data_IF_667787120793
#
_entry.id   IF_667787120793
#
_cell.length_a   1.000
_cell.length_b   1.000
_cell.length_c   1.000
_cell.angle_alpha   90.00
_cell.angle_beta   90.00
_cell.angle_gamma   90.00
#
_symmetry.space_group_name_H-M   'P 1'
#
loop_
_entity.id
_entity.type
_entity.pdbx_description
1 polymer ?
#
# COMPACT_ATOMS: atom_id res chain seq x y z
N UNK A 1 -31.05 5.19 0.93
CA UNK A 1 -29.65 4.20 0.28
C UNK A 1 -28.39 4.99 0.86
N UNK A 2 -28.48 6.39 1.69
CA UNK A 2 -27.14 7.06 1.76
C UNK A 2 -26.60 6.45 2.75
N UNK A 3 -25.68 6.29 2.94
CA UNK A 3 -24.69 6.36 4.44
C UNK A 3 -24.67 4.50 4.19
N UNK A 4 -25.62 3.82 3.61
CA UNK A 4 -25.30 2.00 3.24
C UNK A 4 -24.50 1.76 2.38
N UNK A 5 -24.36 2.66 1.27
CA UNK A 5 -23.59 2.02 0.24
C UNK A 5 -22.66 3.41 -0.46
N UNK A 6 -22.15 2.98 -0.72
CA UNK A 6 -20.82 4.28 -1.53
C UNK A 6 -21.78 5.40 -2.00
N UNK A 7 -21.43 6.24 -2.26
CA UNK A 7 -22.52 7.78 -2.34
C UNK A 7 -22.13 7.70 -4.25
N UNK A 8 -20.83 6.92 -4.92
CA UNK A 8 -20.63 6.85 -6.00
C UNK A 8 -21.73 5.84 -6.38
N UNK A 9 -22.53 4.44 -6.19
CA UNK A 9 -23.66 3.44 -6.33
C UNK A 9 -24.27 4.18 -6.64
N UNK A 10 -24.85 4.94 -5.17
CA UNK A 10 -26.49 5.64 -5.55
C UNK A 10 -26.62 7.05 -6.96
N UNK A 11 -25.27 7.40 -6.84
CA UNK A 11 -25.13 8.57 -7.87
C UNK A 11 -25.44 7.42 -9.46
N UNK A 12 -24.68 6.85 -9.55
CA UNK A 12 -24.98 6.00 -11.06
C UNK A 12 -26.23 5.07 -10.89
N UNK A 13 -26.84 4.84 -9.92
CA UNK A 13 -28.36 4.35 -9.81
C UNK A 13 -29.84 5.23 -10.17
N UNK A 14 -29.27 6.43 -9.10
CA UNK A 14 -30.05 7.29 -9.58
C UNK A 14 -29.59 8.12 -11.10
N UNK A 15 -28.93 8.41 -11.31
CA UNK A 15 -28.35 9.14 -12.48
C UNK A 15 -28.13 10.80 -12.26
N UNK A 16 -27.42 10.71 -11.04
CA UNK A 16 -27.26 11.45 -10.01
C UNK A 16 -25.69 12.11 -9.77
N UNK A 17 -25.65 13.65 -10.09
CA UNK A 17 -24.24 13.74 -9.53
C UNK A 17 -24.04 13.14 -8.21
N UNK A 18 -22.47 12.54 -7.84
CA UNK A 18 -22.02 12.29 -6.83
C UNK A 18 -22.34 13.20 -5.71
N UNK A 19 -21.77 14.42 -6.05
CA UNK A 19 -21.72 16.04 -5.15
C UNK A 19 -22.69 16.01 -4.42
N UNK A 20 -24.14 15.85 -5.28
CA UNK A 20 -25.66 15.80 -4.83
C UNK A 20 -25.72 15.13 -3.74
N UNK A 21 -25.77 13.61 -4.32
CA UNK A 21 -25.99 12.86 -3.33
C UNK A 21 -25.20 13.23 -1.53
N UNK A 22 -24.04 13.56 -1.81
CA UNK A 22 -23.27 13.45 -1.09
C UNK A 22 -23.40 15.29 -0.25
N UNK A 23 -24.43 16.33 -0.87
CA UNK A 23 -24.61 17.37 -0.14
C UNK A 23 -25.89 16.73 0.45
N UNK A 24 -26.96 15.95 -0.15
CA UNK A 24 -27.74 15.51 0.54
C UNK A 24 -27.75 14.58 1.56
N UNK A 25 -26.21 13.72 1.65
CA UNK A 25 -26.40 12.70 3.06
C UNK A 25 -25.69 13.80 3.87
N UNK A 26 -24.66 14.85 3.43
CA UNK A 26 -24.52 16.17 4.89
C UNK A 26 -25.41 16.63 5.70
N UNK A 27 -26.49 17.15 4.32
CA UNK A 27 -27.84 17.21 5.09
C UNK A 27 -28.87 16.69 5.68
N UNK A 28 -28.80 15.28 5.72
CA UNK A 28 -29.56 14.60 6.53
C UNK A 28 -28.84 14.30 7.64
N UNK A 29 -27.27 14.93 7.77
CA UNK A 29 -26.26 14.33 9.08
C UNK A 29 -25.87 12.82 9.09
N UNK A 30 -26.32 12.15 7.64
CA UNK A 30 -25.78 10.44 7.97
C UNK A 30 -24.10 10.41 7.42
N UNK A 31 -23.75 10.26 8.39
CA UNK A 31 -21.86 9.94 7.80
C UNK A 31 -21.96 8.96 6.88
N UNK A 32 -20.63 9.54 5.83
CA UNK A 32 -20.40 8.50 4.55
C UNK A 32 -19.93 6.84 4.98
N UNK A 33 -20.55 5.84 4.23
CA UNK A 33 -20.81 4.76 3.77
C UNK A 33 -19.14 4.25 4.67
N UNK A 34 -18.53 3.51 5.11
CA UNK A 34 -17.46 2.95 5.48
C UNK A 34 -16.68 3.46 6.92
N UNK A 35 -16.72 5.44 6.92
CA UNK A 35 -16.58 5.89 7.98
C UNK A 35 -16.60 5.66 9.30
N UNK A 36 -16.10 5.06 10.24
CA UNK A 36 -17.08 4.41 11.04
C UNK A 36 -16.11 5.50 12.57
N UNK A 37 -16.99 5.83 13.43
CA UNK A 37 -16.62 6.18 14.77
C UNK A 37 -16.88 5.17 15.60
N UNK A 38 -15.30 4.49 16.42
CA UNK A 38 -14.77 3.57 16.91
C UNK A 38 -15.48 3.54 18.38
N UNK A 39 -16.57 3.48 18.62
CA UNK A 39 -16.57 3.37 20.20
C UNK A 39 -16.12 2.19 20.68
N UNK A 40 -15.84 2.32 22.10
CA UNK A 40 -15.36 0.68 22.89
C UNK A 40 -16.25 -0.52 22.59
N UNK A 41 -17.53 -0.30 22.90
CA UNK A 41 -18.41 -0.83 22.16
C UNK A 41 -17.91 -2.03 20.93
N UNK A 42 -17.76 -1.19 20.26
CA UNK A 42 -17.04 -1.57 18.40
C UNK A 42 -15.90 -2.58 18.89
N UNK A 43 -15.18 -1.75 19.37
CA UNK A 43 -13.91 -2.11 19.50
C UNK A 43 -13.54 -3.60 20.03
N UNK A 44 -14.75 -4.06 21.43
CA UNK A 44 -14.74 -5.08 22.12
C UNK A 44 -15.11 -6.40 20.77
N UNK A 45 -16.46 -6.05 19.85
CA UNK A 45 -16.42 -6.63 18.67
C UNK A 45 -15.40 -7.59 17.63
N UNK A 46 -14.33 -6.59 17.59
CA UNK A 46 -13.43 -7.02 17.17
C UNK A 46 -12.45 -7.87 17.72
N UNK A 47 -12.62 -9.36 16.65
CA UNK A 47 -11.73 -10.69 17.56
C UNK A 47 -12.54 -11.20 17.90
N UNK A 48 -14.09 -11.20 18.01
CA UNK A 48 -14.83 -11.97 18.20
C UNK A 48 -15.42 -12.35 17.35
N UNK A 49 -15.84 -11.84 15.88
CA UNK A 49 -16.38 -12.26 14.77
C UNK A 49 -15.83 -12.01 13.87
N UNK A 50 -16.00 -13.20 12.73
CA UNK A 50 -15.07 -12.98 11.65
C UNK A 50 -15.02 -11.57 10.85
N UNK A 51 -14.02 -10.74 10.59
CA UNK A 51 -14.27 -9.29 10.34
C UNK A 51 -15.15 -9.08 8.68
N UNK A 52 -15.68 -10.04 8.16
CA UNK A 52 -16.68 -10.13 7.46
C UNK A 52 -18.46 -9.84 7.75
N UNK A 53 -18.24 -10.87 8.63
CA UNK A 53 -20.05 -10.64 9.53
C UNK A 53 -19.71 -8.73 10.82
N UNK A 54 -18.46 -8.69 11.02
CA UNK A 54 -17.85 -7.46 12.02
C UNK A 54 -18.79 -6.19 10.96
N UNK A 55 -18.18 -6.72 9.74
CA UNK A 55 -18.38 -5.50 9.13
C UNK A 55 -20.22 -5.55 8.33
N UNK A 56 -20.60 -6.00 7.72
CA UNK A 56 -21.96 -6.07 7.64
C UNK A 56 -22.99 -5.73 8.86
N UNK A 57 -22.66 -6.62 9.80
CA UNK A 57 -23.40 -5.44 11.29
C UNK A 57 -22.55 -4.09 11.34
N UNK A 58 -21.73 -3.57 10.87
CA UNK A 58 -21.64 -2.48 11.55
C UNK A 58 -21.42 -1.08 9.65
N UNK A 59 -21.88 -1.92 9.23
CA UNK A 59 -22.39 -1.42 7.46
C UNK A 59 -21.12 -0.59 7.13
N UNK A 60 -20.25 -1.55 7.39
CA UNK A 60 -18.44 -1.01 6.12
C UNK A 60 -17.81 -1.95 6.36
N UNK A 61 -17.08 -1.71 5.18
CA UNK A 61 -15.64 -2.48 4.52
C UNK A 61 -15.45 -3.44 5.64
N UNK A 62 -15.04 -4.52 4.90
CA UNK A 62 -14.31 -5.62 5.54
C UNK A 62 -12.92 -5.20 5.93
N UNK A 63 -12.14 -4.39 4.50
CA UNK A 63 -11.21 -3.56 4.90
C UNK A 63 -11.18 -2.91 6.33
N UNK A 64 -12.21 -2.09 6.15
CA UNK A 64 -11.91 -0.91 7.92
C UNK A 64 -12.08 -1.67 8.54
N UNK A 65 -12.79 -2.79 8.96
CA UNK A 65 -12.43 -3.96 10.29
C UNK A 65 -11.08 -4.32 10.57
N UNK A 66 -10.86 -5.30 9.43
CA UNK A 66 -9.46 -5.51 8.94
C UNK A 66 -7.97 -4.76 9.67
N UNK A 67 -8.51 -3.32 8.94
CA UNK A 67 -6.96 -2.45 10.07
C UNK A 67 -7.06 -1.92 11.13
N UNK A 68 -8.44 -1.61 11.24
CA UNK A 68 -8.87 -1.65 12.87
C UNK A 68 -8.42 -2.67 13.86
N UNK A 69 -8.75 -3.48 13.28
CA UNK A 69 -8.53 -5.00 14.50
C UNK A 69 -6.26 -5.06 13.90
N UNK A 70 -5.78 -5.06 12.68
CA UNK A 70 -4.39 -4.82 13.09
C UNK A 70 -3.56 -3.79 13.24
N UNK A 71 -4.57 -2.66 13.41
CA UNK A 71 -3.68 -1.43 14.45
C UNK A 71 -4.02 -1.46 15.46
N UNK A 72 -4.73 -2.30 16.38
CA UNK A 72 -5.44 -2.69 17.52
C UNK A 72 -4.47 -3.97 18.02
N UNK A 73 -3.63 -4.40 17.30
CA UNK A 73 -3.12 -5.93 17.75
C UNK A 73 -3.94 -7.06 17.29
N UNK A 74 -5.37 -6.75 17.55
CA UNK A 74 -5.95 -8.20 17.60
C UNK A 74 -6.49 -9.32 16.68
N UNK A 75 -6.02 -10.59 17.01
CA UNK A 75 -6.06 -11.74 16.19
C UNK A 75 -7.32 -11.83 15.62
N UNK A 76 -7.31 -12.23 14.55
CA UNK A 76 -8.91 -12.02 13.79
C UNK A 76 -9.06 -13.61 14.20
N UNK A 77 -10.87 -13.23 14.04
CA UNK A 77 -11.34 -14.53 14.72
C UNK A 77 -12.13 -15.43 13.89
N UNK A 78 -11.68 -16.73 14.12
CA UNK A 78 -12.01 -18.06 13.62
C UNK A 78 -10.41 -18.32 13.01
N UNK A 79 -10.26 -19.52 12.12
CA UNK A 79 -9.25 -20.06 11.57
C UNK A 79 -9.64 -18.85 10.10
N UNK A 80 -9.02 -19.27 9.11
CA UNK A 80 -9.25 -18.65 7.57
C UNK A 80 -10.50 -19.29 6.98
N UNK A 81 -11.62 -19.57 6.29
CA UNK A 81 -12.67 -19.72 5.63
C UNK A 81 -11.94 -21.35 4.95
N UNK A 82 -11.01 -21.22 4.16
CA UNK A 82 -10.11 -22.13 3.20
C UNK A 82 -9.15 -23.08 4.12
N UNK A 83 -9.45 -22.89 5.40
CA UNK A 83 -8.25 -23.86 6.47
C UNK A 83 -8.90 -24.50 7.12
N UNK A 84 -10.70 -24.08 7.19
CA UNK A 84 -11.94 -25.24 8.18
C UNK A 84 -12.42 -26.01 6.71
N UNK A 85 -12.59 -25.67 5.77
CA UNK A 85 -12.71 -26.79 5.05
C UNK A 85 -11.86 -27.64 4.13
N UNK A 86 -11.05 -27.57 4.12
CA UNK A 86 -9.90 -28.78 3.59
C UNK A 86 -9.31 -29.66 4.85
N UNK A 87 -10.14 -30.47 4.32
CA UNK A 87 -10.29 -32.24 5.22
C UNK A 87 -8.90 -33.01 4.79
N UNK A 88 -7.75 -32.74 5.49
CA UNK A 88 -6.27 -32.93 5.51
C UNK A 88 -6.56 -34.70 5.49
N UNK A 89 -5.99 -35.29 4.50
CA UNK A 89 -6.16 -37.11 5.12
C UNK A 89 -4.62 -37.12 5.13
N UNK A 90 -4.30 -38.29 6.15
CA UNK A 90 -2.91 -38.78 6.17
C UNK A 90 -2.27 -39.51 5.06
N UNK A 91 -2.67 -39.39 3.78
CA UNK A 91 -2.11 -39.44 2.79
C UNK A 91 -2.00 -38.11 2.04
N UNK A 92 -2.72 -37.03 2.12
CA UNK A 92 -2.23 -35.61 2.01
C UNK A 92 -0.79 -35.13 2.53
N UNK A 93 -1.05 -35.53 3.97
CA UNK A 93 -0.11 -35.59 4.85
C UNK A 93 1.39 -35.88 4.40
N UNK A 94 1.25 -36.88 4.18
CA UNK A 94 2.56 -37.49 3.55
C UNK A 94 3.21 -36.65 2.53
N UNK A 95 1.98 -36.19 1.53
CA UNK A 95 2.61 -36.00 0.18
C UNK A 95 2.96 -34.38 0.52
N UNK A 96 2.82 -33.39 1.93
CA UNK A 96 3.49 -32.38 2.17
C UNK A 96 4.80 -32.17 2.87
N UNK A 97 5.82 -31.21 1.48
CA UNK A 97 7.36 -31.35 1.54
C UNK A 97 8.10 -32.14 0.66
N UNK A 98 7.27 -33.17 -0.06
CA UNK A 98 7.65 -34.06 -0.99
C UNK A 98 7.40 -33.72 -2.58
N UNK A 99 6.68 -32.63 -2.52
CA UNK A 99 6.23 -32.06 -3.84
C UNK A 99 6.07 -30.26 -3.82
N UNK A 100 6.01 -29.72 -4.75
CA UNK A 100 5.98 -28.32 -4.47
C UNK A 100 4.41 -27.71 -4.27
N UNK A 101 4.26 -27.12 -3.48
CA UNK A 101 2.58 -26.46 -2.49
C UNK A 101 1.98 -26.44 -3.81
N UNK A 102 2.21 -25.50 -5.23
CA UNK A 102 1.37 -25.37 -6.42
C UNK A 102 1.15 -26.90 -6.49
N UNK A 103 1.69 -27.57 -6.99
CA UNK A 103 1.39 -29.06 -7.56
C UNK A 103 0.40 -30.11 -6.49
N UNK A 104 0.72 -30.16 -5.09
CA UNK A 104 -0.10 -30.52 -4.10
C UNK A 104 -1.64 -29.88 -4.24
N UNK A 105 -1.51 -28.42 -4.22
CA UNK A 105 -2.79 -27.56 -3.86
C UNK A 105 -3.91 -27.78 -5.34
N UNK A 106 -3.10 -28.57 -6.52
CA UNK A 106 -3.55 -28.53 -7.66
C UNK A 106 -4.66 -29.95 -7.55
N UNK A 107 -3.48 -30.89 -7.19
CA UNK A 107 -4.15 -32.28 -7.10
C UNK A 107 -4.88 -32.32 -6.13
N UNK A 108 -4.95 -31.58 -4.68
CA UNK A 108 -6.23 -31.86 -4.20
C UNK A 108 -7.57 -30.48 -4.37
N UNK A 109 -7.00 -30.18 -4.78
CA UNK A 109 -8.49 -29.10 -5.42
C UNK A 109 -8.46 -28.06 -4.40
N UNK A 110 -7.39 -27.89 -3.75
CA UNK A 110 -7.48 -26.77 -2.49
C UNK A 110 -6.53 -25.28 -3.17
N UNK A 111 -6.21 -24.64 -2.00
CA UNK A 111 -5.41 -23.16 -2.40
C UNK A 111 -3.79 -23.48 -2.26
N UNK A 112 -2.82 -22.75 -2.50
CA UNK A 112 -1.39 -22.99 -2.27
C UNK A 112 -0.79 -22.67 -1.14
N UNK A 113 -2.02 -21.58 -0.70
CA UNK A 113 -2.21 -21.31 1.04
C UNK A 113 -2.21 -21.99 1.60
N UNK A 114 -3.72 -23.01 1.87
CA UNK A 114 -4.04 -23.78 2.33
C UNK A 114 -2.44 -24.88 2.79
N UNK A 115 -2.10 -25.50 1.81
CA UNK A 115 -1.14 -25.88 1.65
C UNK A 115 0.41 -25.51 2.52
N UNK A 116 0.73 -24.94 1.67
CA UNK A 116 1.89 -23.84 2.54
C UNK A 116 1.67 -23.74 4.11
N UNK A 117 0.17 -23.42 4.45
CA UNK A 117 0.40 -23.02 6.07
C UNK A 117 -0.25 -24.83 6.86
N UNK A 118 -0.33 -25.94 6.03
CA UNK A 118 -0.28 -26.97 6.79
C UNK A 118 0.87 -27.23 6.70
N UNK A 119 1.70 -27.39 5.54
CA UNK A 119 3.47 -27.37 5.68
C UNK A 119 4.02 -26.90 7.05
N UNK A 120 3.80 -25.38 6.66
CA UNK A 120 4.78 -24.93 7.64
C UNK A 120 4.09 -25.20 9.28
N UNK A 121 2.34 -25.67 9.56
CA UNK A 121 2.40 -26.31 10.97
C UNK A 121 3.42 -27.04 11.25
N UNK A 122 3.46 -28.06 10.49
CA UNK A 122 3.95 -29.51 10.43
C UNK A 122 5.71 -29.39 9.84
N UNK A 123 6.09 -28.14 10.26
CA UNK A 123 7.74 -27.51 9.93
C UNK A 123 8.46 -27.90 8.77
N UNK A 124 7.47 -28.35 7.76
CA UNK A 124 7.90 -28.86 7.12
C UNK A 124 8.77 -27.76 5.63
N UNK A 125 10.17 -28.16 5.56
CA UNK A 125 10.42 -27.56 3.95
C UNK A 125 9.48 -27.68 2.36
N UNK A 126 9.05 -26.59 1.37
CA UNK A 126 8.92 -27.16 0.53
C UNK A 126 10.38 -27.87 -0.47
N UNK A 127 9.48 -29.32 -0.89
CA UNK A 127 10.53 -29.65 -2.20
C UNK A 127 9.99 -28.89 -3.22
N UNK A 128 11.18 -28.64 -4.05
CA UNK A 128 11.64 -28.39 -5.82
C UNK A 128 10.98 -26.75 -5.94
N UNK A 129 11.21 -26.06 -4.93
CA UNK A 129 10.89 -24.25 -4.82
C UNK A 129 12.56 -24.08 -4.58
N UNK A 130 13.13 -24.04 -5.50
CA UNK A 130 14.14 -23.31 -5.49
C UNK A 130 13.70 -21.73 -5.22
N UNK A 131 14.56 -21.09 -4.30
CA UNK A 131 13.83 -19.67 -4.11
C UNK A 131 14.35 -19.06 -5.11
N UNK A 132 12.76 -18.53 -5.88
CA UNK A 132 13.31 -17.97 -7.36
C UNK A 132 15.03 -17.78 -7.78
N UNK A 133 15.38 -17.88 -7.73
CA UNK A 133 16.96 -17.55 -7.61
C UNK A 133 17.10 -15.83 -7.99
N UNK A 134 17.05 -14.91 -6.81
CA UNK A 134 16.68 -13.41 -7.66
C UNK A 134 17.62 -13.02 -7.93
N UNK A 135 17.80 -12.88 -9.80
CA UNK A 135 18.77 -12.31 -10.63
C UNK A 135 19.74 -11.69 -9.59
N UNK A 136 20.84 -11.97 -9.33
CA UNK A 136 21.84 -11.38 -8.20
C UNK A 136 22.10 -10.02 -8.80
N UNK A 137 22.51 -8.91 -8.07
CA UNK A 137 22.99 -7.89 -8.38
C UNK A 137 24.35 -7.84 -8.88
N UNK A 138 24.63 -6.65 -10.04
CA UNK A 138 26.27 -7.04 -10.59
C UNK A 138 26.20 -5.81 -10.38
N UNK A 139 27.83 -5.79 -10.38
CA UNK A 139 28.62 -4.14 -9.86
C UNK A 139 28.14 -3.06 -10.69
N UNK A 140 27.71 -3.42 -11.96
CA UNK A 140 27.41 -1.98 -12.75
C UNK A 140 25.73 -1.44 -12.34
N UNK A 141 25.06 -2.61 -12.16
CA UNK A 141 23.93 -2.14 -11.59
C UNK A 141 23.69 -1.75 -9.91
N UNK A 142 24.67 -1.63 -8.97
CA UNK A 142 24.78 -1.68 -7.70
C UNK A 142 24.85 -0.08 -7.89
N UNK A 143 26.37 0.31 -9.29
CA UNK A 143 26.91 1.36 -9.27
C UNK A 143 25.87 2.75 -9.47
N UNK A 144 24.89 2.03 -10.54
CA UNK A 144 23.65 3.08 -10.53
C UNK A 144 22.68 3.58 -9.44
N UNK A 145 22.53 2.56 -8.03
CA UNK A 145 21.65 3.32 -7.28
C UNK A 145 22.10 4.58 -6.94
N UNK A 146 21.49 5.61 -6.86
CA UNK A 146 21.81 7.04 -6.24
C UNK A 146 21.98 7.85 -7.33
N UNK A 147 23.05 7.39 -8.33
CA UNK A 147 23.48 8.25 -9.40
C UNK A 147 22.36 8.25 -10.23
N UNK A 148 21.41 7.59 -10.73
CA UNK A 148 20.64 7.68 -11.62
C UNK A 148 18.72 7.53 -11.18
N UNK A 149 17.79 7.93 -11.36
CA UNK A 149 16.36 7.50 -10.99
C UNK A 149 16.12 6.27 -11.05
N UNK A 150 15.65 5.44 -10.10
CA UNK A 150 15.21 4.24 -10.03
C UNK A 150 14.57 3.99 -11.87
N UNK A 151 13.62 5.03 -11.75
CA UNK A 151 12.59 4.49 -13.24
C UNK A 151 13.63 4.43 -14.11
N UNK A 152 14.99 5.08 -14.53
CA UNK A 152 15.91 4.78 -15.59
C UNK A 152 16.53 3.52 -15.48
N UNK A 153 17.04 3.28 -14.00
CA UNK A 153 17.38 2.40 -13.44
C UNK A 153 16.65 0.69 -14.18
N UNK A 154 15.23 1.14 -13.84
CA UNK A 154 14.18 -0.17 -13.85
C UNK A 154 14.51 -0.50 -15.49
N UNK A 155 13.85 0.34 -16.61
CA UNK A 155 14.20 0.50 -17.85
C UNK A 155 15.28 0.16 -18.74
N UNK A 156 16.63 0.32 -17.88
CA UNK A 156 18.27 -0.11 -18.25
C UNK A 156 18.67 -1.34 -17.96
N UNK A 157 18.11 -1.92 -16.30
CA UNK A 157 17.89 -3.01 -16.19
C UNK A 157 17.04 -4.31 -16.10
N UNK A 158 16.02 -4.08 -16.55
CA UNK A 158 14.55 -4.60 -16.62
C UNK A 158 14.31 -5.05 -15.27
N UNK A 159 14.85 -4.50 -14.35
CA UNK A 159 14.50 -4.69 -13.12
C UNK A 159 12.95 -3.85 -12.55
N UNK A 160 12.12 -4.67 -11.81
CA UNK A 160 11.15 -3.94 -11.37
C UNK A 160 11.21 -2.86 -10.16
N UNK A 161 11.01 -1.72 -10.74
CA UNK A 161 11.38 0.06 -9.37
C UNK A 161 11.28 -0.26 -7.98
N UNK A 162 10.42 -1.32 -7.34
CA UNK A 162 10.16 -1.59 -6.31
C UNK A 162 11.47 -2.53 -5.60
N UNK A 163 11.87 -3.28 -6.59
CA UNK A 163 13.35 -3.97 -6.14
C UNK A 163 14.19 -3.20 -6.05
N UNK A 164 14.43 -2.25 -7.32
CA UNK A 164 15.38 -1.54 -7.47
C UNK A 164 15.44 0.12 -5.85
N UNK A 165 14.47 0.27 -5.72
CA UNK A 165 14.04 0.82 -3.97
C UNK A 165 14.49 0.22 -3.20
N UNK A 166 14.17 -0.78 -2.95
CA UNK A 166 14.14 -1.65 -1.53
C UNK A 166 15.92 -1.79 -1.30
N UNK A 167 16.79 -2.40 -2.78
CA UNK A 167 18.39 -2.57 -2.68
C UNK A 167 18.47 -1.57 -2.41
N UNK A 168 18.34 0.04 -2.97
CA UNK A 168 19.15 1.61 -2.41
C UNK A 168 18.75 1.62 -1.22
N UNK A 169 17.60 1.45 -0.50
CA UNK A 169 17.08 1.64 1.10
C UNK A 169 17.75 0.49 1.58
N UNK A 170 18.00 -0.70 1.25
CA UNK A 170 18.95 -1.41 2.23
C UNK A 170 20.60 -1.31 2.30
N UNK A 171 21.29 -0.29 0.85
CA UNK A 171 22.27 -0.03 1.07
C UNK A 171 22.60 1.61 1.50
N UNK A 172 21.68 1.67 2.24
CA UNK A 172 21.41 3.66 2.79
C UNK A 172 21.82 3.98 1.77
N UNK A 173 21.50 4.30 0.32
CA UNK A 173 21.54 5.18 -0.55
C UNK A 173 20.55 5.95 -0.80
N UNK A 174 20.64 7.12 -1.09
CA UNK A 174 19.78 8.12 -1.05
C UNK A 174 19.12 7.84 -2.67
N UNK A 175 17.78 8.01 -2.68
CA UNK A 175 17.56 8.49 -3.92
C UNK A 175 17.74 9.33 -5.17
N UNK A 176 18.14 9.39 -6.29
CA UNK A 176 18.99 9.84 -7.24
C UNK A 176 17.79 11.18 -7.35
N UNK A 177 17.81 12.06 -6.38
CA UNK A 177 16.92 13.01 -7.03
C UNK A 177 17.29 14.41 -7.82
N UNK A 178 16.83 15.09 -8.86
CA UNK A 178 16.94 15.60 -9.88
C UNK A 178 17.00 17.01 -8.93
N UNK A 179 18.50 17.37 -8.73
CA UNK A 179 18.59 18.41 -8.11
C UNK A 179 19.23 19.53 -9.39
N UNK A 180 18.29 20.80 -9.05
CA UNK A 180 18.78 21.65 -10.50
C UNK A 180 20.43 21.78 -9.95
N UNK A 181 21.15 21.36 -10.77
CA UNK A 181 22.92 21.68 -11.07
C UNK A 181 22.90 23.08 -11.71
N UNK A 182 21.94 23.41 -12.43
CA UNK A 182 22.62 24.99 -12.91
C UNK A 182 22.42 26.10 -12.31
N UNK A 183 23.09 27.37 -12.38
CA UNK A 183 22.95 28.44 -11.72
C UNK A 183 21.97 28.69 -11.36
N UNK A 184 21.83 29.39 -10.11
CA UNK A 184 20.58 29.60 -9.51
C UNK A 184 20.58 31.32 -10.35
N UNK A 185 19.81 31.69 -11.13
CA UNK A 185 19.45 33.27 -12.13
C UNK A 185 19.29 33.68 -10.81
N UNK A 186 19.51 35.67 -10.98
CA UNK A 186 18.72 36.47 -10.28
C UNK A 186 17.50 36.52 -9.81
N UNK A 187 16.51 36.08 -11.21
CA UNK A 187 15.27 35.54 -11.78
C UNK A 187 14.45 34.62 -10.68
N UNK A 188 15.40 33.83 -10.94
CA UNK A 188 15.04 32.89 -9.82
C UNK A 188 14.76 32.89 -8.90
N UNK A 189 16.13 33.37 -7.71
CA UNK A 189 15.72 33.89 -6.32
C UNK A 189 14.88 34.85 -6.06
N UNK A 190 14.26 35.68 -7.13
CA UNK A 190 13.47 36.39 -6.76
C UNK A 190 11.95 35.54 -6.37
N UNK A 191 11.67 34.35 -7.31
CA UNK A 191 10.80 34.21 -6.88
C UNK A 191 10.43 33.26 -5.59
N UNK A 192 11.86 32.67 -5.13
CA UNK A 192 11.73 31.81 -3.80
C UNK A 192 10.75 33.01 -2.80
N UNK A 193 10.26 32.19 -1.94
CA UNK A 193 9.47 32.70 -0.99
C UNK A 193 8.05 33.51 -1.47
N UNK A 194 7.98 33.94 -2.91
CA UNK A 194 6.52 34.55 -3.28
C UNK A 194 5.48 33.88 -3.28
N UNK A 195 5.26 31.96 -3.70
CA UNK A 195 4.61 32.22 -3.93
C UNK A 195 4.89 29.89 -3.05
N UNK A 196 3.42 29.14 -3.43
CA UNK A 196 4.20 27.95 -2.28
C UNK A 196 5.28 27.23 -3.89
N UNK A 197 6.12 26.78 -2.60
CA UNK A 197 7.70 26.04 -3.61
C UNK A 197 7.19 25.27 -4.57
N UNK A 198 6.05 24.54 -4.53
CA UNK A 198 5.18 23.86 -5.45
C UNK A 198 4.94 24.55 -6.78
N UNK A 199 4.23 25.72 -6.60
CA UNK A 199 4.18 26.82 -7.76
C UNK A 199 5.72 27.24 -8.29
N UNK A 200 6.06 27.73 -7.91
CA UNK A 200 8.07 28.34 -8.18
C UNK A 200 8.32 26.76 -8.89
N UNK A 201 8.43 25.91 -8.60
CA UNK A 201 9.04 24.75 -8.98
C UNK A 201 8.55 24.17 -10.20
N UNK A 202 7.14 24.30 -10.65
CA UNK A 202 6.59 23.87 -11.90
C UNK A 202 6.71 25.11 -12.43
N UNK A 203 6.68 26.90 -12.54
CA UNK A 203 7.41 27.97 -13.20
C UNK A 203 8.29 27.47 -13.81
N UNK A 204 9.58 27.24 -13.12
CA UNK A 204 11.07 26.75 -13.10
C UNK A 204 11.28 25.83 -13.77
N UNK A 205 10.67 24.64 -14.20
CA UNK A 205 10.57 22.86 -14.15
C UNK A 205 11.81 22.63 -13.66
N UNK A 206 11.84 22.89 -12.04
CA UNK A 206 12.73 22.67 -11.35
C UNK A 206 12.22 21.51 -10.07
N UNK A 207 12.89 20.98 -9.29
CA UNK A 207 12.20 19.76 -8.34
C UNK A 207 11.79 20.88 -7.31
N UNK A 208 10.82 20.58 -6.47
CA UNK A 208 10.08 21.50 -5.26
C UNK A 208 11.57 21.19 -3.96
N UNK A 209 12.32 19.63 -4.10
CA UNK A 209 13.24 19.91 -2.80
C UNK A 209 13.96 20.79 -3.41
N UNK A 210 14.54 21.03 -4.82
CA UNK A 210 15.58 22.47 -4.90
C UNK A 210 15.51 23.64 -4.69
N UNK A 211 13.88 24.25 -4.94
CA UNK A 211 13.42 25.46 -4.68
C UNK A 211 13.44 25.03 -2.95
N UNK A 212 13.12 24.49 -1.97
CA UNK A 212 12.80 24.55 -0.43
C UNK A 212 14.58 24.51 -0.26
N UNK A 213 15.59 23.93 -0.76
CA UNK A 213 16.73 23.88 0.23
C UNK A 213 17.32 25.29 -0.07
N UNK A 214 17.23 25.43 -1.59
CA UNK A 214 18.11 27.08 -1.86
C UNK A 214 17.04 28.27 -1.19
N UNK A 215 15.55 28.29 -0.97
CA UNK A 215 14.97 29.23 0.16
C UNK A 215 15.54 29.14 1.34
N UNK A 216 15.80 27.71 2.10
CA UNK A 216 16.83 27.84 3.44
C UNK A 216 17.91 28.12 3.02
N UNK A 217 18.99 27.64 2.13
CA UNK A 217 20.56 28.07 2.24
C UNK A 217 20.29 29.58 2.01
N UNK A 218 19.29 30.61 1.58
CA UNK A 218 19.13 32.01 1.40
C UNK A 218 18.01 32.44 2.55
N UNK A 219 18.22 32.10 3.74
CA UNK A 219 17.50 32.21 4.57
C UNK A 219 16.08 32.85 4.49
N UNK A 220 15.04 32.79 2.99
CA UNK A 220 14.24 32.77 3.08
C UNK A 220 12.74 32.16 3.81
N UNK A 221 11.96 32.88 4.32
CA UNK A 221 10.97 32.23 4.70
C UNK A 221 10.26 31.62 4.27
N UNK A 222 9.47 30.51 4.04
CA UNK A 222 8.31 29.54 3.38
C UNK A 222 7.11 30.32 2.79
N UNK A 223 6.58 30.63 1.93
CA UNK A 223 5.64 30.81 1.63
C UNK A 223 4.43 30.76 2.85
N UNK A 224 3.63 31.43 3.97
CA UNK A 224 2.73 30.89 4.33
C UNK A 224 1.38 31.25 3.69
N UNK A 225 0.84 30.97 3.13
CA UNK A 225 -0.65 31.47 2.73
C UNK A 225 -1.40 31.62 4.31
N UNK A 226 -1.70 33.06 4.11
CA UNK A 226 -2.95 33.01 5.66
C UNK A 226 -4.00 33.55 4.99
N UNK A 227 -4.68 31.82 5.02
CA UNK A 227 -6.04 31.67 5.14
C UNK A 227 -6.56 31.68 6.50
#
# INVERSE_FOLDING_TARGET
>A
MLGKVHDAKIAREFNVPRAEVSKERKRRGIPQFGRVDWSPEKINLLGTKSDGRIAKMLGITTTSVFKKRTMLGIPPSGRSRDLTRFNWRTADIRKLGTMPDSTLARELGTTVNVVAVKRQCLGLSTSGSPAKSRRPWTKRELAMLGRIPDTQIAQSTGRGRRHIRSKRESLGIPPCQKQFIGPWTKKMVSLLGKAPDAEVARSLGVNIASVSLQRARRGIAAFRDSR
#
